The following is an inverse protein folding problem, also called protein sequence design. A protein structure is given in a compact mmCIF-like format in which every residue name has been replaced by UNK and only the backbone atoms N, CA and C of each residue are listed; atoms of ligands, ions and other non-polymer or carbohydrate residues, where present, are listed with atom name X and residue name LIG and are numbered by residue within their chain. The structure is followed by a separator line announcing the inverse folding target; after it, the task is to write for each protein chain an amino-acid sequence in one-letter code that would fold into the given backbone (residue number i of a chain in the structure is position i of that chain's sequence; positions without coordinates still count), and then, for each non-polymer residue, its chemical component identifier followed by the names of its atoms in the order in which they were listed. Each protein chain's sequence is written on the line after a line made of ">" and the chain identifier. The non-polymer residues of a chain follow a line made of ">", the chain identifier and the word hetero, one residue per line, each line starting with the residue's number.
data_IF_405034105438
#
_entry.id   IF_405034105438
#
_cell.length_a   1.000
_cell.length_b   1.000
_cell.length_c   1.000
_cell.angle_alpha   90.00
_cell.angle_beta   90.00
_cell.angle_gamma   90.00
#
_symmetry.space_group_name_H-M   'P 1'
#
loop_
_entity.id
_entity.type
_entity.pdbx_description
1 polymer ?
#
# COMPACT_ATOMS: atom_id res chain seq x y z
N UNK A 1 8.04 -27.00 17.57
CA UNK A 1 6.94 -27.65 16.79
C UNK A 1 5.79 -26.18 17.16
N UNK A 2 5.48 -25.35 18.28
CA UNK A 2 4.71 -24.40 18.14
C UNK A 2 4.24 -23.51 17.63
N UNK A 3 5.34 -23.02 17.20
CA UNK A 3 5.99 -21.75 16.40
C UNK A 3 5.53 -22.43 14.68
N UNK A 4 6.09 -23.51 14.07
CA UNK A 4 6.02 -23.20 13.23
C UNK A 4 4.27 -24.33 12.92
N UNK A 5 3.34 -24.45 13.83
CA UNK A 5 2.35 -24.75 13.64
C UNK A 5 1.59 -23.58 13.57
N UNK A 6 1.44 -21.99 14.43
CA UNK A 6 1.29 -20.61 14.43
C UNK A 6 1.42 -20.36 13.17
N UNK A 7 2.62 -20.45 11.95
CA UNK A 7 3.12 -20.13 10.92
C UNK A 7 2.34 -20.86 9.72
N UNK A 8 1.81 -21.88 10.10
CA UNK A 8 1.12 -22.44 9.00
C UNK A 8 -0.46 -22.31 9.16
N UNK A 9 -0.70 -21.92 10.75
CA UNK A 9 -1.93 -20.83 10.92
C UNK A 9 -2.28 -19.86 10.10
N UNK A 10 -1.07 -19.28 10.61
CA UNK A 10 -1.12 -17.80 10.05
C UNK A 10 -1.37 -17.71 8.32
N UNK A 11 -0.20 -18.76 7.70
CA UNK A 11 -0.98 -18.90 6.23
C UNK A 11 -1.90 -18.97 5.46
N UNK A 12 -2.54 -19.98 6.32
CA UNK A 12 -3.95 -20.53 6.09
C UNK A 12 -4.78 -19.38 6.24
N UNK A 13 -4.90 -18.24 7.29
CA UNK A 13 -5.70 -17.28 7.26
C UNK A 13 -5.16 -16.12 6.73
N UNK A 14 -3.98 -16.21 5.75
CA UNK A 14 -3.42 -15.19 4.77
C UNK A 14 -4.28 -15.58 3.94
N UNK A 15 -4.28 -17.03 3.53
CA UNK A 15 -4.90 -17.77 1.82
C UNK A 15 -6.33 -17.10 1.87
N UNK A 16 -6.68 -17.40 3.47
CA UNK A 16 -8.80 -16.80 3.74
C UNK A 16 -9.14 -15.73 3.10
N UNK A 17 -8.28 -14.85 3.87
CA UNK A 17 -7.93 -13.25 3.00
C UNK A 17 -7.82 -12.98 1.87
N UNK A 18 -6.84 -13.65 0.93
CA UNK A 18 -6.51 -13.06 0.35
C UNK A 18 -7.32 -13.69 -0.98
N UNK A 19 -8.20 -14.89 -0.63
CA UNK A 19 -9.15 -15.50 -1.49
C UNK A 19 -10.66 -14.80 -1.63
N UNK A 20 -11.02 -14.33 -0.34
CA UNK A 20 -12.32 -13.36 -0.10
C UNK A 20 -12.06 -11.82 -1.06
N UNK A 21 -11.36 -10.85 -0.39
CA UNK A 21 -10.36 -10.03 -1.32
C UNK A 21 -10.59 -10.07 -2.59
N UNK A 22 -10.57 -11.55 -3.29
CA UNK A 22 -10.47 -11.20 -4.45
C UNK A 22 -11.98 -11.17 -5.04
N UNK A 23 -12.99 -11.84 -4.13
CA UNK A 23 -14.58 -11.47 -4.37
C UNK A 23 -14.86 -10.00 -4.52
N UNK A 24 -14.44 -9.48 -3.09
CA UNK A 24 -14.94 -8.31 -2.90
C UNK A 24 -13.76 -7.49 -2.17
N UNK A 25 -13.58 -6.26 -2.37
CA UNK A 25 -12.29 -5.11 -2.19
C UNK A 25 -13.03 -5.12 -0.37
N UNK A 26 -14.12 -5.32 -0.16
CA UNK A 26 -14.77 -4.62 0.98
C UNK A 26 -14.11 -5.55 2.33
N UNK A 27 -13.95 -7.08 2.31
CA UNK A 27 -12.68 -7.86 2.99
C UNK A 27 -11.88 -7.78 3.61
N UNK A 28 -11.34 -6.62 2.95
CA UNK A 28 -9.64 -5.95 3.38
C UNK A 28 -10.20 -5.76 4.89
N UNK A 29 -11.42 -5.02 5.33
CA UNK A 29 -11.96 -4.80 6.42
C UNK A 29 -11.47 -6.15 7.27
N UNK A 30 -11.35 -7.40 7.02
CA UNK A 30 -11.74 -8.40 7.86
C UNK A 30 -10.04 -8.88 8.64
N UNK A 31 -9.20 -8.81 7.77
CA UNK A 31 -7.78 -8.64 8.73
C UNK A 31 -7.34 -7.33 9.31
N UNK A 32 -7.80 -6.18 9.03
CA UNK A 32 -7.79 -4.95 9.63
C UNK A 32 -8.14 -4.96 10.93
N UNK A 33 -9.66 -5.44 10.72
CA UNK A 33 -10.23 -5.64 12.10
C UNK A 33 -9.66 -6.74 13.20
N UNK A 34 -9.33 -7.95 12.54
CA UNK A 34 -8.63 -8.60 13.19
C UNK A 34 -7.34 -8.19 14.23
N UNK A 35 -6.46 -7.91 13.19
CA UNK A 35 -4.88 -7.27 13.86
C UNK A 35 -4.89 -6.48 14.45
N UNK A 36 -6.17 -5.06 14.34
CA UNK A 36 -6.35 -4.29 14.72
C UNK A 36 -7.07 -4.58 16.20
N UNK A 37 -7.68 -5.39 15.81
CA UNK A 37 -8.71 -5.98 17.54
C UNK A 37 -7.29 -6.51 18.47
N UNK A 38 -6.15 -6.87 17.76
CA UNK A 38 -4.96 -8.35 18.62
C UNK A 38 -4.07 -6.83 19.39
N UNK A 39 -4.52 -6.05 18.37
CA UNK A 39 -3.23 -4.36 18.28
C UNK A 39 -4.18 -4.10 19.50
N UNK A 40 -5.34 -3.11 19.63
CA UNK A 40 -5.96 -2.81 20.37
C UNK A 40 -5.84 -3.21 21.62
N UNK A 41 -6.16 -4.74 21.87
CA UNK A 41 -5.66 -5.54 23.04
C UNK A 41 -5.05 -5.78 23.81
N UNK A 42 -3.67 -5.35 23.36
CA UNK A 42 -2.55 -5.52 23.80
C UNK A 42 -2.32 -3.91 24.20
N UNK A 43 -2.77 -2.99 23.99
CA UNK A 43 -2.91 -1.62 24.89
C UNK A 43 -3.72 -1.62 25.80
N UNK A 44 -4.48 -2.56 26.13
CA UNK A 44 -5.80 -2.48 26.79
C UNK A 44 -5.14 -3.39 28.30
N UNK A 45 -5.04 -2.80 29.53
CA UNK A 45 -4.21 -3.19 30.64
C UNK A 45 -4.54 -4.54 30.48
N UNK A 46 -3.46 -5.33 31.38
CA UNK A 46 -3.32 -6.61 31.65
C UNK A 46 -4.09 -7.67 32.11
N UNK A 47 -5.57 -7.41 32.30
CA UNK A 47 -6.84 -8.11 32.88
C UNK A 47 -7.78 -8.19 31.27
N UNK A 48 -7.02 -8.20 30.15
CA UNK A 48 -7.59 -8.59 29.03
C UNK A 48 -7.74 -9.90 28.71
N UNK A 49 -8.81 -10.36 28.39
CA UNK A 49 -9.18 -12.22 28.26
C UNK A 49 -8.80 -12.16 27.35
N UNK A 50 -8.15 -11.66 26.27
CA UNK A 50 -7.18 -11.68 24.77
C UNK A 50 -5.70 -12.13 25.24
N UNK A 51 -4.93 -11.05 26.17
CA UNK A 51 -3.85 -11.41 26.87
C UNK A 51 -3.68 -12.54 27.56
N UNK A 52 -5.00 -12.96 28.38
CA UNK A 52 -4.45 -14.41 28.82
C UNK A 52 -4.91 -15.29 28.17
N UNK A 53 -5.35 -15.16 27.21
CA UNK A 53 -5.20 -16.46 25.93
C UNK A 53 -4.23 -16.81 25.38
N UNK A 54 -3.61 -15.33 24.83
CA UNK A 54 -2.46 -15.28 24.32
C UNK A 54 -1.12 -16.27 25.43
N UNK A 55 -1.24 -16.21 26.43
CA UNK A 55 0.23 -16.01 27.53
C UNK A 55 -0.39 -17.34 27.94
N UNK A 56 -1.74 -17.88 28.22
CA UNK A 56 -2.53 -19.24 28.38
C UNK A 56 -1.74 -20.15 27.15
N UNK A 57 -1.90 -19.94 25.82
CA UNK A 57 -1.51 -20.51 24.60
C UNK A 57 0.05 -20.98 24.19
N UNK A 58 0.83 -19.59 25.34
CA UNK A 58 2.23 -19.70 24.78
C UNK A 58 2.89 -20.49 25.90
N UNK A 59 2.60 -20.35 27.12
CA UNK A 59 2.79 -21.27 28.24
C UNK A 59 2.71 -23.19 28.29
N UNK A 60 1.34 -23.36 27.19
CA UNK A 60 0.80 -24.26 27.11
C UNK A 60 2.13 -25.14 25.33
N UNK A 61 2.83 -24.28 24.98
CA UNK A 61 3.50 -24.54 24.19
C UNK A 61 4.87 -24.93 24.56
N UNK A 62 4.98 -24.12 25.88
CA UNK A 62 6.31 -24.32 26.60
C UNK A 62 6.65 -25.57 27.48
N UNK A 63 5.08 -26.00 27.90
CA UNK A 63 5.30 -27.06 29.06
C UNK A 63 4.83 -28.18 28.18
N UNK A 64 4.37 -28.20 27.29
CA UNK A 64 4.37 -29.61 26.01
C UNK A 64 3.06 -29.91 26.54
N UNK A 65 1.91 -28.76 26.76
CA UNK A 65 0.77 -29.70 27.07
C UNK A 65 0.05 -30.04 25.96
N UNK A 66 -0.25 -31.20 25.41
CA UNK A 66 -0.57 -32.05 24.56
C UNK A 66 -2.46 -31.31 23.70
N UNK A 67 -3.11 -30.88 24.97
CA UNK A 67 -4.51 -30.12 24.69
C UNK A 67 -3.96 -28.33 23.81
N UNK A 68 -2.90 -28.63 24.12
CA UNK A 68 -2.52 -26.94 23.14
C UNK A 68 -2.25 -27.34 21.96
N UNK A 69 -1.91 -28.14 22.02
CA UNK A 69 -1.22 -29.04 20.32
C UNK A 69 -2.45 -29.44 19.61
N UNK A 70 -3.47 -30.35 19.84
CA UNK A 70 -4.24 -31.14 19.58
C UNK A 70 -5.45 -29.67 19.09
N UNK A 71 -5.75 -28.74 20.12
CA UNK A 71 -6.45 -27.06 20.04
C UNK A 71 -6.18 -26.78 18.56
N UNK A 72 -4.48 -26.16 18.59
CA UNK A 72 -4.46 -25.58 17.08
C UNK A 72 -3.83 -26.58 15.89
N UNK A 73 -4.13 -27.46 16.59
CA UNK A 73 -3.94 -28.72 15.04
C UNK A 73 -5.57 -28.69 14.73
N UNK A 74 -6.52 -28.75 15.23
CA UNK A 74 -8.28 -28.53 15.12
C UNK A 74 -8.40 -27.59 13.97
N UNK A 75 -7.80 -25.85 14.72
CA UNK A 75 -8.03 -24.74 14.48
C UNK A 75 -7.25 -24.92 12.86
N UNK A 76 -5.86 -25.57 12.71
CA UNK A 76 -5.49 -25.32 11.31
C UNK A 76 -6.73 -26.39 10.49
N UNK A 77 -7.39 -27.26 10.79
CA UNK A 77 -7.80 -28.16 10.10
C UNK A 77 -9.46 -27.54 9.65
N UNK A 78 -10.15 -26.82 9.99
CA UNK A 78 -11.06 -26.04 10.69
C UNK A 78 -10.26 -24.92 9.17
N UNK A 79 -9.48 -24.18 9.47
CA UNK A 79 -9.43 -23.67 7.98
C UNK A 79 -8.86 -23.71 6.79
N UNK A 80 -8.15 -25.28 7.04
CA UNK A 80 -8.05 -25.96 5.45
C UNK A 80 -9.24 -25.89 5.24
N UNK A 81 -10.19 -26.97 5.65
CA UNK A 81 -11.85 -27.28 5.88
C UNK A 81 -12.26 -25.75 4.62
N UNK A 82 -12.36 -24.87 5.66
CA UNK A 82 -13.35 -23.64 4.94
C UNK A 82 -12.36 -23.01 3.68
N UNK A 83 -11.16 -22.62 3.65
CA UNK A 83 -10.32 -22.26 2.71
C UNK A 83 -10.80 -23.17 1.60
N UNK A 84 -10.82 -24.52 1.52
CA UNK A 84 -11.21 -25.08 0.81
C UNK A 84 -12.08 -25.13 0.05
N UNK A 85 -13.45 -25.22 0.73
CA UNK A 85 -15.18 -24.91 0.61
C UNK A 85 -15.08 -23.90 -0.14
N UNK A 86 -14.31 -22.30 0.24
CA UNK A 86 -14.58 -20.90 -0.53
C UNK A 86 -13.98 -21.20 -1.70
N UNK A 87 -12.58 -22.07 -1.90
CA UNK A 87 -12.02 -21.92 -3.14
C UNK A 87 -12.76 -22.80 -4.44
N UNK A 88 -13.29 -24.20 -3.81
CA UNK A 88 -13.93 -24.58 -4.52
C UNK A 88 -15.29 -23.81 -5.14
N UNK A 89 -15.69 -23.09 -4.57
CA UNK A 89 -16.86 -22.33 -4.79
C UNK A 89 -16.64 -21.29 -5.84
N UNK A 90 -15.53 -20.51 -5.47
CA UNK A 90 -14.79 -19.12 -6.40
C UNK A 90 -14.68 -19.70 -7.78
N UNK A 91 -13.94 -21.19 -7.60
CA UNK A 91 -13.50 -21.47 -8.90
C UNK A 91 -14.40 -21.49 -9.80
N UNK A 92 -15.77 -22.86 -9.39
CA UNK A 92 -17.08 -23.16 -9.72
C UNK A 92 -18.09 -22.11 -10.63
N UNK A 93 -17.96 -21.13 -9.53
CA UNK A 93 -18.90 -19.71 -9.78
C UNK A 93 -17.50 -19.16 -11.16
N UNK A 94 -16.83 -18.82 -11.06
CA UNK A 94 -15.80 -18.48 -12.05
C UNK A 94 -15.97 -19.20 -13.81
N UNK A 95 -16.19 -20.86 -13.92
CA UNK A 95 -16.03 -21.64 -14.74
C UNK A 95 -17.78 -21.38 -14.94
N UNK A 96 -18.36 -21.29 -14.37
CA UNK A 96 -20.11 -21.01 -14.67
C UNK A 96 -20.11 -19.27 -15.37
N UNK A 97 -19.08 -18.74 -14.84
CA UNK A 97 -19.23 -16.89 -15.55
C UNK A 97 -19.46 -16.89 -17.17
N UNK A 98 -20.53 -17.03 -17.64
CA UNK A 98 -20.66 -17.47 -19.16
C UNK A 98 -20.07 -15.70 -19.50
N UNK A 99 -18.64 -15.77 -20.09
CA UNK A 99 -18.46 -14.15 -20.58
C UNK A 99 -19.72 -13.66 -21.26
N UNK A 100 -19.97 -12.40 -20.24
CA UNK A 100 -20.40 -11.77 -20.81
C UNK A 100 -19.97 -10.77 -21.68
N UNK A 101 -19.50 -10.69 -22.95
CA UNK A 101 -18.94 -9.99 -23.70
C UNK A 101 -19.31 -8.60 -24.14
N UNK A 102 -20.48 -8.07 -22.97
CA UNK A 102 -20.94 -6.94 -23.66
C UNK A 102 -20.01 -6.20 -22.19
N UNK A 103 -18.99 -5.62 -23.11
CA UNK A 103 -18.37 -4.39 -22.37
C UNK A 103 -18.90 -3.55 -22.13
N UNK A 104 -19.84 -3.12 -20.99
CA UNK A 104 -20.60 -1.74 -20.65
C UNK A 104 -19.07 -1.06 -20.54
N UNK A 105 -19.27 -0.08 -21.66
CA UNK A 105 -18.42 0.73 -21.87
C UNK A 105 -19.04 1.77 -20.68
N UNK A 106 -18.76 2.07 -19.59
CA UNK A 106 -18.76 3.38 -18.48
C UNK A 106 -18.14 4.40 -19.20
N UNK A 107 -19.26 5.18 -19.63
CA UNK A 107 -18.65 6.45 -20.01
C UNK A 107 -17.71 7.14 -18.95
N UNK A 108 -16.76 7.35 -18.56
CA UNK A 108 -15.91 7.63 -17.70
C UNK A 108 -16.10 9.39 -18.15
N UNK A 109 -16.42 10.00 -16.84
CA UNK A 109 -17.01 12.08 -17.17
C UNK A 109 -15.84 12.12 -17.73
N UNK A 110 -16.08 13.40 -19.05
CA UNK A 110 -15.22 13.83 -19.68
C UNK A 110 -14.98 14.96 -18.65
N UNK A 111 -13.50 14.91 -17.78
CA UNK A 111 -12.99 15.76 -17.10
C UNK A 111 -12.81 17.18 -17.46
N UNK A 112 -13.67 18.00 -18.16
CA UNK A 112 -13.85 19.13 -19.36
C UNK A 112 -13.01 20.10 -18.62
N UNK A 113 -12.71 20.27 -17.05
CA UNK A 113 -11.73 21.51 -16.84
C UNK A 113 -10.36 21.31 -16.81
N UNK A 114 -9.94 19.96 -17.56
CA UNK A 114 -8.38 19.59 -17.80
C UNK A 114 -8.18 20.61 -19.32
N UNK A 115 -9.24 20.37 -20.38
CA UNK A 115 -9.05 21.12 -21.36
C UNK A 115 -8.25 22.60 -21.58
N UNK A 116 -8.43 23.19 -20.19
CA UNK A 116 -7.72 24.67 -20.32
C UNK A 116 -6.41 24.29 -20.07
N UNK A 117 -5.68 23.10 -19.80
CA UNK A 117 -3.96 22.76 -20.00
C UNK A 117 -3.66 22.43 -21.06
N UNK A 118 -4.63 22.31 -22.34
CA UNK A 118 -3.81 21.80 -23.44
C UNK A 118 -3.21 20.30 -23.53
N UNK A 119 -2.29 20.06 -24.07
CA UNK A 119 -1.48 18.56 -24.30
C UNK A 119 -1.50 18.26 -22.55
N UNK A 120 -1.02 18.96 -21.78
CA UNK A 120 -0.73 18.44 -20.11
C UNK A 120 -2.08 17.98 -20.10
N UNK A 121 -3.20 18.48 -20.26
CA UNK A 121 -4.40 18.50 -19.18
C UNK A 121 -5.16 17.09 -20.19
N UNK A 122 -4.97 16.82 -21.47
CA UNK A 122 -4.59 15.60 -21.96
C UNK A 122 -4.44 14.33 -21.13
N UNK A 123 -3.21 14.42 -21.29
CA UNK A 123 -2.11 13.75 -20.36
C UNK A 123 -2.63 13.01 -19.43
N UNK A 124 -2.96 14.41 -18.75
CA UNK A 124 -3.49 14.17 -17.19
C UNK A 124 -5.01 13.67 -16.98
N UNK A 125 -5.60 13.76 -17.95
CA UNK A 125 -7.03 12.82 -18.27
C UNK A 125 -6.72 11.51 -18.74
N UNK A 126 -5.50 11.03 -19.59
CA UNK A 126 -4.98 9.68 -19.62
C UNK A 126 -4.64 8.94 -18.38
N UNK A 127 -3.73 10.18 -17.72
CA UNK A 127 -3.72 9.04 -16.54
C UNK A 127 -4.61 8.74 -15.68
N UNK A 128 -5.62 9.97 -14.91
CA UNK A 128 -6.92 9.81 -14.53
C UNK A 128 -7.37 8.65 -14.65
N UNK A 129 -7.70 8.62 -16.03
CA UNK A 129 -8.58 7.40 -16.31
C UNK A 129 -8.06 6.19 -16.01
N UNK A 130 -6.54 6.00 -16.33
CA UNK A 130 -5.73 5.01 -16.45
C UNK A 130 -5.99 4.11 -14.59
N UNK A 131 -5.61 5.00 -14.31
CA UNK A 131 -6.14 4.84 -12.83
C UNK A 131 -7.29 4.68 -11.90
N UNK A 132 -8.02 5.38 -12.62
CA UNK A 132 -9.27 5.11 -11.66
C UNK A 132 -10.16 3.62 -12.55
N UNK A 133 -9.84 3.69 -14.25
CA UNK A 133 -10.41 2.55 -14.90
C UNK A 133 -9.73 1.38 -14.52
N UNK A 134 -8.50 0.92 -14.51
CA UNK A 134 -7.82 -0.26 -14.49
C UNK A 134 -7.72 -1.02 -12.64
N UNK A 135 -8.06 -2.05 -12.72
CA UNK A 135 -8.43 -2.86 -11.80
C UNK A 135 -6.96 -3.25 -10.89
N UNK A 136 -6.08 -3.06 -11.15
CA UNK A 136 -4.93 -2.79 -10.75
C UNK A 136 -4.32 -1.61 -10.16
N UNK A 137 -4.35 -0.79 -11.34
CA UNK A 137 -4.22 0.83 -10.51
C UNK A 137 -5.09 1.18 -9.28
N UNK A 138 -6.39 1.47 -9.51
CA UNK A 138 -7.19 1.15 -8.56
C UNK A 138 -7.44 1.11 -6.99
N UNK A 139 -6.63 -0.82 -7.51
CA UNK A 139 -6.16 -1.77 -5.98
C UNK A 139 -5.08 -0.80 -5.22
N UNK A 140 -4.29 -0.52 -6.23
CA UNK A 140 -2.50 0.16 -5.23
C UNK A 140 -3.35 1.35 -5.08
N UNK A 141 -3.72 2.08 -5.64
CA UNK A 141 -4.63 3.20 -4.98
C UNK A 141 -5.02 2.92 -3.41
N UNK A 142 -6.07 2.38 -3.84
CA UNK A 142 -7.08 1.60 -2.24
C UNK A 142 -5.33 1.69 -1.51
N UNK A 143 -4.78 0.62 -1.30
CA UNK A 143 -4.14 -0.16 -0.28
C UNK A 143 -3.15 1.13 -0.27
N UNK A 144 -2.32 1.31 -0.88
CA UNK A 144 -1.78 2.92 -0.32
C UNK A 144 -2.44 3.64 0.19
N UNK A 145 -3.35 4.28 -0.32
CA UNK A 145 -4.65 5.38 0.84
C UNK A 145 -4.41 4.72 2.26
N UNK A 146 -4.80 3.58 2.39
CA UNK A 146 -5.13 2.90 3.37
C UNK A 146 -3.95 2.51 4.49
N UNK A 147 -2.48 2.09 4.08
CA UNK A 147 -1.20 2.12 4.38
C UNK A 147 -0.81 3.73 4.89
N UNK A 148 -1.16 4.54 4.42
CA UNK A 148 -1.26 5.89 4.57
C UNK A 148 -1.70 6.47 5.76
N UNK A 149 -3.35 5.82 5.79
CA UNK A 149 -4.35 6.60 6.37
C UNK A 149 -3.69 5.66 8.23
N UNK A 150 -3.69 4.22 8.09
CA UNK A 150 -3.18 3.90 9.45
C UNK A 150 -2.00 4.37 10.01
N UNK A 151 -0.88 4.26 9.25
CA UNK A 151 0.23 5.47 9.96
C UNK A 151 0.00 6.47 10.31
N UNK A 152 -1.17 7.45 9.70
CA UNK A 152 -1.30 8.85 10.11
C UNK A 152 -2.46 8.49 11.63
N UNK A 153 -3.20 7.87 11.76
CA UNK A 153 -3.71 7.56 13.10
C UNK A 153 -3.12 6.94 14.10
N UNK A 154 -2.44 6.36 13.65
CA UNK A 154 -1.16 5.46 14.79
C UNK A 154 -0.31 7.12 14.97
N UNK A 155 0.33 7.61 14.46
CA UNK A 155 1.63 8.52 14.65
C UNK A 155 0.22 9.62 15.38
N UNK A 156 -0.90 9.97 15.30
CA UNK A 156 -1.80 10.81 15.86
C UNK A 156 -2.35 10.91 17.06
N UNK A 157 -2.96 9.42 17.55
CA UNK A 157 -3.58 8.90 18.29
C UNK A 157 -2.54 8.16 19.11
N UNK A 158 -1.52 7.87 19.00
CA UNK A 158 -0.52 6.48 19.96
C UNK A 158 0.77 6.92 20.20
N UNK A 159 1.39 6.83 21.39
CA UNK A 159 2.67 7.40 21.77
C UNK A 159 3.64 6.32 21.11
N UNK A 160 3.51 5.18 20.48
CA UNK A 160 4.36 4.24 19.87
C UNK A 160 5.59 4.43 19.11
N UNK A 161 5.40 6.09 19.05
CA UNK A 161 6.61 6.57 17.98
C UNK A 161 6.95 7.78 18.70
N UNK A 162 7.73 8.04 19.33
CA UNK A 162 8.25 9.02 19.77
C UNK A 162 9.81 9.67 18.87
N UNK A 163 10.28 10.88 19.11
CA UNK A 163 11.38 11.60 18.74
C UNK A 163 11.83 11.20 17.32
N UNK A 164 12.87 10.83 17.07
CA UNK A 164 13.32 10.18 15.52
C UNK A 164 12.29 9.72 15.00
N UNK A 165 11.75 8.54 15.64
CA UNK A 165 11.22 7.90 14.75
C UNK A 165 9.59 8.15 14.26
N UNK A 166 8.86 9.12 15.17
CA UNK A 166 8.32 9.57 14.63
C UNK A 166 8.49 10.50 13.11
N UNK A 167 9.44 10.95 13.41
CA UNK A 167 9.79 11.93 11.99
C UNK A 167 9.95 11.14 10.99
N UNK A 168 10.75 10.43 10.91
CA UNK A 168 10.72 8.93 10.19
C UNK A 168 9.35 8.79 9.84
N UNK A 169 8.60 7.76 10.24
CA UNK A 169 7.32 7.36 9.89
C UNK A 169 6.55 8.58 9.27
N UNK A 170 6.80 9.80 9.44
CA UNK A 170 5.94 11.34 8.80
C UNK A 170 6.16 11.28 7.85
N UNK A 171 7.66 11.15 7.53
CA UNK A 171 8.65 11.13 6.27
C UNK A 171 8.28 10.47 5.41
N UNK A 172 8.07 8.93 5.57
CA UNK A 172 7.44 7.82 5.22
C UNK A 172 6.35 7.91 4.71
N UNK A 173 5.23 8.52 5.35
CA UNK A 173 3.74 8.81 4.50
C UNK A 173 3.52 9.12 3.47
N UNK A 174 4.78 10.40 3.34
CA UNK A 174 4.69 11.05 1.76
C UNK A 174 5.58 10.45 1.39
N UNK A 175 6.36 9.54 1.12
CA UNK A 175 7.27 8.41 0.41
C UNK A 175 6.66 7.65 -0.36
N UNK A 176 5.72 7.13 0.67
CA UNK A 176 5.57 5.72 0.23
C UNK A 176 4.47 5.98 -0.69
N UNK A 177 3.32 6.64 -0.91
CA UNK A 177 2.51 7.47 -1.83
C UNK A 177 3.45 7.99 -2.80
N UNK A 178 4.22 8.24 -3.42
CA UNK A 178 5.08 8.34 -4.26
C UNK A 178 5.67 7.19 -5.07
N UNK A 179 6.79 6.53 -4.52
CA UNK A 179 6.95 5.53 -4.54
C UNK A 179 6.03 4.47 -4.99
N UNK A 180 4.95 4.32 -4.99
CA UNK A 180 4.53 2.98 -4.76
C UNK A 180 3.40 3.37 -6.59
N UNK A 181 3.20 4.30 -6.71
CA UNK A 181 2.96 4.90 -8.48
C UNK A 181 3.84 5.21 -9.28
N UNK A 182 5.03 5.73 -8.97
CA UNK A 182 6.14 6.04 -9.68
C UNK A 182 7.54 4.63 -10.04
N UNK A 183 7.04 3.86 -9.21
CA UNK A 183 7.82 2.80 -8.94
C UNK A 183 8.06 2.03 -10.30
N UNK A 184 6.12 1.72 -10.78
CA UNK A 184 6.02 1.12 -12.26
C UNK A 184 5.61 2.47 -13.06
N UNK A 185 6.08 3.47 -13.49
CA UNK A 185 5.70 4.33 -13.98
C UNK A 185 5.39 4.18 -15.22
N UNK A 186 7.01 3.78 -16.29
CA UNK A 186 6.62 3.01 -17.65
C UNK A 186 5.90 2.10 -17.61
N UNK A 187 5.73 0.85 -16.45
CA UNK A 187 5.09 -0.24 -16.95
C UNK A 187 3.71 0.16 -17.38
N UNK A 188 3.22 1.12 -16.60
CA UNK A 188 1.88 0.86 -17.28
C UNK A 188 1.74 1.07 -18.67
N UNK A 189 2.30 2.24 -19.25
CA UNK A 189 2.39 2.78 -20.72
C UNK A 189 2.87 1.58 -21.58
N UNK A 190 3.45 0.50 -21.36
CA UNK A 190 4.37 -0.44 -21.70
C UNK A 190 3.29 -1.57 -22.76
N UNK A 191 1.83 -1.31 -22.28
CA UNK A 191 1.57 -1.80 -23.39
C UNK A 191 0.64 -0.99 -24.77
N UNK A 192 0.90 0.01 -24.94
CA UNK A 192 0.41 1.29 -25.53
C UNK A 192 1.33 2.36 -26.24
N UNK A 193 2.78 2.43 -25.55
CA UNK A 193 3.57 3.13 -25.90
C UNK A 193 4.24 3.60 -27.35
N UNK A 194 4.34 1.99 -28.12
CA UNK A 194 4.48 1.90 -29.21
C UNK A 194 3.14 2.78 -30.08
N UNK A 195 2.23 3.02 -30.04
CA UNK A 195 1.17 3.64 -30.30
C UNK A 195 0.98 5.25 -29.81
N UNK A 196 1.91 5.48 -28.99
CA UNK A 196 2.18 7.29 -28.90
C UNK A 196 3.27 7.56 -29.77
N UNK A 197 4.46 6.82 -29.43
CA UNK A 197 5.27 7.01 -30.70
C UNK A 197 5.10 6.83 -31.70
N UNK A 198 4.31 6.11 -32.25
CA UNK A 198 3.79 6.48 -33.58
C UNK A 198 2.88 6.87 -33.98
N UNK A 199 2.79 7.96 -33.18
CA UNK A 199 1.82 9.59 -33.00
C UNK A 199 3.05 11.00 -33.16
N UNK A 200 3.94 10.50 -32.73
CA UNK A 200 5.34 11.57 -32.65
C UNK A 200 4.79 12.40 -31.25
N UNK A 201 3.95 11.55 -30.26
CA UNK A 201 3.69 12.34 -29.22
C UNK A 201 4.86 12.61 -27.98
N UNK A 202 4.65 13.71 -27.47
CA UNK A 202 6.07 14.14 -26.48
C UNK A 202 6.11 13.41 -25.36
N UNK A 203 6.60 12.33 -25.00
CA UNK A 203 7.13 11.84 -24.04
C UNK A 203 7.62 12.96 -22.56
N UNK A 204 8.11 14.06 -22.83
CA UNK A 204 8.44 14.89 -22.16
C UNK A 204 6.75 15.30 -21.30
N UNK A 205 6.12 15.57 -22.43
CA UNK A 205 4.59 16.16 -21.86
C UNK A 205 3.67 14.99 -21.23
N UNK A 206 4.21 13.90 -21.75
CA UNK A 206 3.45 12.64 -20.46
C UNK A 206 4.06 12.57 -19.31
N UNK A 207 5.43 12.74 -19.39
CA UNK A 207 6.13 12.76 -17.90
C UNK A 207 5.85 14.21 -16.94
N UNK A 208 5.67 14.82 -17.69
CA UNK A 208 5.18 16.54 -17.32
C UNK A 208 4.31 16.23 -16.52
N UNK A 209 3.22 15.51 -16.97
CA UNK A 209 1.95 15.30 -16.88
C UNK A 209 1.90 14.74 -15.47
N UNK A 210 2.33 13.40 -15.65
CA UNK A 210 2.51 12.32 -14.59
C UNK A 210 3.11 13.12 -13.00
N UNK A 211 4.14 13.80 -13.44
CA UNK A 211 5.04 14.68 -12.12
C UNK A 211 3.63 15.50 -11.65
N UNK A 212 3.23 16.61 -12.57
CA UNK A 212 2.18 17.31 -11.99
C UNK A 212 1.23 16.22 -11.16
N UNK A 213 0.35 15.35 -11.78
CA UNK A 213 -0.32 14.62 -10.96
C UNK A 213 0.09 13.65 -9.90
N UNK A 214 1.09 13.56 -9.61
CA UNK A 214 1.09 12.27 -8.48
C UNK A 214 2.00 13.40 -7.24
N UNK A 215 2.35 14.62 -8.11
CA UNK A 215 2.74 15.56 -7.03
C UNK A 215 1.33 16.33 -5.95
N UNK A 216 0.46 16.68 -6.78
CA UNK A 216 -0.88 17.15 -6.66
C UNK A 216 -1.57 15.76 -5.56
N UNK A 217 -1.31 14.96 -6.13
CA UNK A 217 -1.71 13.50 -4.93
C UNK A 217 -0.73 13.53 -3.66
N UNK A 218 0.13 13.99 -3.44
CA UNK A 218 0.50 14.59 -2.08
C UNK A 218 -0.08 15.23 -1.30
N UNK A 219 -1.33 16.14 -1.72
CA UNK A 219 -2.36 16.36 -1.02
C UNK A 219 -3.06 15.40 0.11
N UNK A 220 -3.18 14.20 -0.34
CA UNK A 220 -3.78 13.54 0.21
C UNK A 220 -3.55 12.72 1.53
N UNK A 221 -1.72 12.38 1.50
CA UNK A 221 -1.20 12.70 2.80
C UNK A 221 -1.17 13.50 3.72
N UNK A 222 -0.90 14.89 3.17
CA UNK A 222 -1.21 16.01 3.97
C UNK A 222 -2.47 16.09 4.69
N UNK A 223 -3.57 15.55 3.67
CA UNK A 223 -5.00 15.51 4.47
C UNK A 223 -5.01 15.04 5.85
N UNK A 224 -4.69 13.73 5.56
CA UNK A 224 -4.74 12.78 6.12
C UNK A 224 -3.59 13.20 7.54
N UNK A 225 -2.61 13.70 7.56
CA UNK A 225 -2.06 14.25 8.63
C UNK A 225 -2.28 14.93 9.64
N UNK A 226 -3.52 16.11 9.09
CA UNK A 226 -3.68 16.90 9.84
C UNK A 226 -4.55 16.44 11.88
N UNK A 227 -4.93 15.03 11.88
CA UNK A 227 -5.66 15.33 13.17
C UNK A 227 -4.15 14.80 13.76
N UNK A 228 -2.89 14.58 13.47
CA UNK A 228 -1.91 14.72 13.98
C UNK A 228 -0.80 16.15 14.69
N UNK A 229 -1.43 16.89 13.68
CA UNK A 229 -0.89 18.83 13.69
C UNK A 229 -1.90 18.87 14.77
N UNK A 230 -3.16 19.05 15.06
CA UNK A 230 -4.43 18.79 15.89
C UNK A 230 -3.61 18.67 17.25
N UNK A 231 -3.14 16.99 17.19
CA UNK A 231 -2.84 17.18 18.64
C UNK A 231 -1.35 17.60 19.45
N UNK A 232 -0.36 18.04 18.32
CA UNK A 232 0.27 18.80 18.58
C UNK A 232 1.86 17.93 18.37
N UNK A 233 1.43 17.05 17.73
CA UNK A 233 2.74 15.48 17.79
C UNK A 233 3.63 15.48 16.75
N UNK A 234 3.15 16.14 15.84
CA UNK A 234 3.37 16.53 14.70
C UNK A 234 3.36 17.90 13.96
N UNK A 235 4.85 18.71 13.82
CA UNK A 235 4.60 20.50 13.28
C UNK A 235 4.28 20.67 11.86
N UNK A 236 3.31 21.34 11.78
CA UNK A 236 2.93 21.82 10.36
C UNK A 236 3.85 22.25 9.34
N UNK A 237 4.88 23.23 9.99
CA UNK A 237 5.72 23.36 9.22
C UNK A 237 6.58 22.09 8.72
N UNK A 238 7.10 21.14 9.32
CA UNK A 238 7.50 19.89 9.11
C UNK A 238 6.96 18.82 8.14
N UNK A 239 5.17 19.16 7.85
CA UNK A 239 4.68 18.14 7.12
C UNK A 239 4.72 19.33 5.95
N UNK A 240 4.50 19.85 5.88
CA UNK A 240 4.65 21.83 4.32
C UNK A 240 6.23 21.01 3.64
N UNK A 241 7.05 21.11 4.36
CA UNK A 241 8.51 20.60 4.09
C UNK A 241 8.81 19.49 3.63
N UNK A 242 8.21 18.83 4.10
CA UNK A 242 7.65 17.26 3.39
C UNK A 242 7.38 16.98 1.87
N UNK A 243 6.07 18.23 1.92
CA UNK A 243 5.00 18.26 0.66
C UNK A 243 6.11 19.16 -0.42
N UNK A 244 7.27 19.77 0.25
CA UNK A 244 7.86 20.62 -1.22
C UNK A 244 8.85 19.33 -1.38
N UNK A 245 9.66 19.16 -0.60
CA UNK A 245 11.11 18.23 -0.18
C UNK A 245 10.80 16.74 -1.64
N UNK A 246 9.97 15.93 -0.94
CA UNK A 246 9.37 15.12 -2.07
C UNK A 246 8.93 15.09 -3.77
N UNK A 247 8.48 15.61 -3.89
CA UNK A 247 8.28 16.25 -5.67
C UNK A 247 10.01 16.35 -6.06
N UNK A 248 10.28 17.20 -5.41
CA UNK A 248 11.38 17.39 -5.76
C UNK A 248 13.01 16.86 -5.70
N UNK A 249 13.36 15.83 -4.68
CA UNK A 249 14.68 14.94 -4.13
C UNK A 249 13.76 13.56 -4.52
N UNK A 250 12.73 12.87 -4.02
CA UNK A 250 12.31 11.59 -4.04
C UNK A 250 11.95 11.52 -5.46
N UNK A 251 11.18 12.53 -6.04
CA UNK A 251 10.49 12.18 -7.62
C UNK A 251 11.28 12.39 -8.35
N UNK A 252 12.31 12.76 -8.14
CA UNK A 252 13.59 12.99 -9.35
C UNK A 252 14.18 11.84 -9.58
N UNK A 253 14.53 11.17 -8.32
CA UNK A 253 15.24 9.71 -8.13
C UNK A 253 14.25 8.69 -8.79
N UNK A 254 13.06 8.82 -8.60
CA UNK A 254 12.03 7.85 -9.36
C UNK A 254 11.93 8.50 -10.50
N UNK A 255 11.70 9.35 -11.73
CA UNK A 255 11.58 9.65 -12.78
C UNK A 255 12.79 8.97 -13.71
N UNK A 256 14.19 8.55 -12.59
CA UNK A 256 15.30 8.03 -13.82
C UNK A 256 15.00 6.82 -13.81
N UNK A 257 14.33 6.21 -12.68
CA UNK A 257 13.91 4.33 -12.70
C UNK A 257 13.07 4.50 -14.37
N UNK A 258 12.56 5.23 -14.60
CA UNK A 258 11.28 4.88 -15.52
C UNK A 258 11.99 4.56 -17.20
N UNK A 259 13.39 5.28 -17.26
CA UNK A 259 13.79 4.83 -18.25
C UNK A 259 14.94 3.71 -18.58
N UNK A 260 14.95 3.20 -17.11
CA UNK A 260 15.46 1.35 -17.35
C UNK A 260 14.37 0.39 -16.49
N UNK A 261 13.48 0.93 -16.52
CA UNK A 261 12.23 -0.12 -16.41
C UNK A 261 11.57 -0.70 -17.38
N UNK A 262 12.22 -1.71 -18.76
CA UNK A 262 11.37 -2.38 -19.68
C UNK A 262 10.09 -3.18 -19.07
N UNK A 263 9.60 -3.18 -18.29
CA UNK A 263 8.84 -4.45 -17.63
C UNK A 263 7.68 -3.51 -18.15
N UNK A 264 6.11 -4.53 -18.64
CA UNK A 264 4.91 -4.08 -18.71
C UNK A 264 4.29 -4.67 -17.90
N UNK A 265 3.14 -4.49 -17.33
CA UNK A 265 2.02 -4.73 -16.62
C UNK A 265 0.89 -4.78 -16.98
N UNK A 266 0.35 -5.96 -16.51
CA UNK A 266 -0.95 -6.54 -17.27
C UNK A 266 -2.30 -5.58 -16.62
N UNK A 267 -2.41 -4.53 -17.14
CA UNK A 267 -3.31 -3.57 -16.15
C UNK A 267 -4.47 -4.68 -15.59
N UNK A 268 -5.32 -5.82 -16.60
CA UNK A 268 -6.64 -5.92 -16.19
C UNK A 268 -6.32 -7.88 -15.48
N UNK A 269 -4.91 -7.78 -14.89
CA UNK A 269 -4.56 -9.27 -14.09
C UNK A 269 -5.36 -8.66 -12.95
N UNK A 270 -5.79 -10.51 -13.24
CA UNK A 270 -6.85 -10.80 -10.91
C UNK A 270 -5.97 -10.17 -10.06
N UNK A 271 -6.66 -9.71 -9.44
CA UNK A 271 -6.20 -8.47 -8.40
C UNK A 271 -5.00 -9.08 -7.09
N UNK A 272 -5.48 -11.04 -7.08
CA UNK A 272 -4.01 -11.54 -6.51
C UNK A 272 -2.67 -12.06 -6.87
N UNK A 273 -3.13 -11.48 -8.84
CA UNK A 273 -1.53 -11.84 -9.23
C UNK A 273 -0.46 -11.37 -8.93
N UNK A 274 0.58 -11.91 -8.41
CA UNK A 274 2.15 -10.78 -8.10
C UNK A 274 2.30 -11.04 -9.35
N UNK A 275 2.61 -9.45 -9.36
CA UNK A 275 2.89 -9.23 -10.69
C UNK A 275 4.46 -8.54 -10.08
N UNK A 276 5.38 -9.30 -10.58
CA UNK A 276 6.93 -8.81 -10.04
C UNK A 276 7.50 -7.39 -11.52
N UNK A 277 6.82 -6.21 -11.43
CA UNK A 277 7.47 -5.28 -12.24
C UNK A 277 8.62 -4.89 -11.65
N UNK A 278 9.46 -5.52 -10.69
CA UNK A 278 10.69 -4.57 -10.12
C UNK A 278 11.53 -5.41 -10.62
N UNK A 279 12.86 -4.71 -11.29
CA UNK A 279 14.29 -5.11 -11.63
C UNK A 279 14.71 -5.15 -10.55
N UNK A 280 16.01 -5.58 -10.22
CA UNK A 280 16.81 -5.51 -9.05
C UNK A 280 17.29 -4.18 -8.57
N UNK A 281 17.51 -3.63 -9.80
CA UNK A 281 18.29 -2.55 -9.96
C UNK A 281 17.16 -0.98 -9.29
N UNK A 282 15.53 -1.24 -9.95
CA UNK A 282 14.74 -0.63 -9.29
C UNK A 282 14.32 -1.15 -8.02
N UNK A 283 14.76 -2.11 -7.45
CA UNK A 283 14.65 -2.10 -5.91
C UNK A 283 15.89 -1.65 -5.25
N UNK A 284 17.00 -1.68 -5.72
CA UNK A 284 18.19 -1.14 -5.28
C UNK A 284 17.83 0.71 -5.17
N UNK A 285 17.26 1.53 -5.94
CA UNK A 285 17.08 2.41 -6.35
C UNK A 285 16.05 3.29 -5.55
N UNK A 286 14.78 2.30 -5.04
CA UNK A 286 14.36 2.71 -4.34
C UNK A 286 14.09 2.58 -2.80
N UNK A 287 15.26 1.65 -2.67
CA UNK A 287 15.88 1.86 -1.19
C UNK A 287 16.73 2.69 -0.83
N UNK A 288 16.97 3.33 -1.97
CA UNK A 288 18.41 4.33 -2.06
C UNK A 288 17.49 5.45 -1.53
N UNK A 289 16.02 5.57 -2.83
CA UNK A 289 15.67 7.15 -2.61
C UNK A 289 14.63 7.26 -1.17
N UNK A 290 14.48 5.83 -0.71
CA UNK A 290 14.08 5.67 0.46
C UNK A 290 15.05 6.00 1.86
N UNK A 291 15.96 5.05 1.81
CA UNK A 291 17.86 5.87 2.50
C UNK A 291 18.19 6.99 2.95
N UNK A 292 18.11 7.53 1.75
CA UNK A 292 18.94 8.65 1.42
C UNK A 292 18.31 9.90 1.88
N UNK A 293 17.25 10.16 2.18
CA UNK A 293 16.94 11.23 2.94
C UNK A 293 16.61 10.95 4.66
N UNK A 294 17.30 9.81 5.00
CA UNK A 294 17.07 9.47 6.45
C UNK A 294 18.33 10.43 6.27
N UNK A 295 19.77 10.14 6.09
CA UNK A 295 20.97 10.92 6.18
C UNK A 295 20.71 11.59 6.95
N UNK A 296 19.92 13.07 6.41
CA UNK A 296 19.77 14.37 6.96
C UNK A 296 19.03 14.42 8.70
N UNK A 297 18.60 13.51 8.19
CA UNK A 297 17.06 13.48 9.52
C UNK A 297 18.20 13.00 10.90
N UNK A 298 19.23 11.63 10.48
CA UNK A 298 19.54 11.09 11.81
C UNK A 298 20.61 12.17 12.06
N UNK A 299 21.39 12.89 11.35
CA UNK A 299 22.53 13.65 11.42
C UNK A 299 21.85 15.48 12.34
N UNK A 300 21.10 15.62 11.81
CA UNK A 300 20.38 17.07 12.58
C UNK A 300 19.85 16.22 13.60
N UNK A 301 19.16 15.23 14.35
CA UNK A 301 19.19 15.19 15.56
C UNK A 301 20.49 14.51 16.72
N UNK A 302 21.45 14.06 15.51
CA UNK A 302 22.78 14.02 16.64
C UNK A 302 23.14 14.98 16.65
N UNK A 303 23.43 16.31 15.84
CA UNK A 303 24.39 17.48 16.28
C UNK A 303 23.56 18.22 16.56
N UNK A 304 22.10 18.86 16.40
CA UNK A 304 21.43 19.66 17.35
C UNK A 304 21.60 19.28 18.75
N UNK A 305 22.83 20.34 19.87
CA UNK A 305 22.15 20.32 21.15
C UNK A 305 20.47 20.20 21.45
N UNK A 306 19.79 19.40 22.42
CA UNK A 306 19.03 19.56 22.49
C UNK A 306 18.71 21.05 23.71
N UNK A 307 18.66 22.48 22.90
CA UNK A 307 18.87 23.99 23.87
C UNK A 307 17.00 23.29 24.15
N UNK A 308 17.16 22.94 25.84
CA UNK A 308 16.32 23.34 26.51
C UNK A 308 16.19 24.28 27.09
#
# INVERSE_FOLDING_TARGET
>A
IGIWLLIVFNNYWYLLCRTLMDERIWWFLLPVALYGGIAAALFIPDNSPIFAFSVNLGEGFITGNILTFIGVLVAIAIMWFVNRSIMQRLVYNELNKVEDTTVQVKTVSEYKFLDRYGEIGEYIRLELKLLLRNKVCKKSLYNITAVVLAFSLIISFSDLYEGGARDFFVLYNYIIFGLLFLSPLMSYEGNYIDGLMSRKESIYSLLRAKYILYSLALIIPFILMIPGMVTGKVSVLQCISWLIFVPGAVYCCMFQLAVYNNKTLNLNAKMTGRQNVGTGLQNLISAGAFGVPLLPVSYTHLTLPTIR
#
